data_IF_149818529379
#
_entry.id   IF_149818529379
#
_cell.length_a   1.000
_cell.length_b   1.000
_cell.length_c   1.000
_cell.angle_alpha   90.00
_cell.angle_beta   90.00
_cell.angle_gamma   90.00
#
_symmetry.space_group_name_H-M   'P 1'
#
loop_
_entity.id
_entity.type
_entity.pdbx_description
1 polymer ?
#
# COMPACT_ATOMS: atom_id res chain seq x y z
N UNK A 1 11.49 -16.46 13.84
CA UNK A 1 10.94 -14.86 13.28
C UNK A 1 11.33 -13.88 14.20
N UNK A 2 11.68 -13.18 13.29
CA UNK A 2 11.60 -11.57 13.93
C UNK A 2 11.22 -10.86 13.64
N UNK A 3 10.42 -9.29 14.56
CA UNK A 3 9.85 -8.14 14.41
C UNK A 3 10.85 -7.13 14.09
N UNK A 4 10.20 -6.49 12.85
CA UNK A 4 10.98 -5.04 12.18
C UNK A 4 9.92 -4.28 11.84
N UNK A 5 10.16 -2.89 13.03
CA UNK A 5 9.31 -1.74 12.57
C UNK A 5 10.09 -0.31 11.75
N UNK A 6 10.06 0.52 10.86
CA UNK A 6 10.47 1.38 10.11
C UNK A 6 9.37 2.06 9.35
N UNK A 7 10.56 2.92 9.20
CA UNK A 7 9.76 3.93 7.34
C UNK A 7 9.89 3.57 6.09
N UNK A 8 9.43 3.22 5.45
CA UNK A 8 9.25 3.00 3.92
C UNK A 8 10.25 4.20 3.46
N UNK A 9 11.15 3.71 3.08
CA UNK A 9 11.95 5.25 2.49
C UNK A 9 11.55 5.22 0.87
N UNK A 10 12.22 4.07 0.41
CA UNK A 10 12.24 3.92 -1.34
C UNK A 10 11.57 2.60 -1.54
N UNK A 11 11.26 2.50 -2.97
CA UNK A 11 11.00 0.83 -3.50
C UNK A 11 12.02 0.88 -4.71
N UNK A 12 12.39 0.33 -4.02
CA UNK A 12 13.95 -0.76 -5.66
C UNK A 12 13.35 -1.58 -6.73
N UNK A 13 12.29 -1.82 -6.55
CA UNK A 13 11.66 -2.84 -7.42
C UNK A 13 10.06 -3.38 -7.02
N UNK A 14 9.43 -3.31 -7.70
CA UNK A 14 8.00 -3.87 -7.31
C UNK A 14 7.30 -4.13 -8.56
N UNK A 15 6.76 -5.69 -8.46
CA UNK A 15 6.60 -6.08 -9.62
C UNK A 15 4.46 -6.46 -9.25
N UNK A 16 3.91 -5.44 -10.27
CA UNK A 16 2.43 -5.50 -10.44
C UNK A 16 1.39 -6.76 -10.63
N UNK A 17 2.26 -7.73 -11.41
CA UNK A 17 2.07 -9.01 -11.63
C UNK A 17 1.50 -10.25 -10.35
N UNK A 18 2.47 -9.98 -9.29
CA UNK A 18 2.85 -10.52 -8.41
C UNK A 18 2.66 -10.23 -7.05
N UNK A 19 2.59 -8.54 -6.87
CA UNK A 19 2.91 -7.86 -5.61
C UNK A 19 4.27 -7.90 -5.23
N UNK A 20 5.22 -8.57 -5.54
CA UNK A 20 6.79 -8.69 -4.66
C UNK A 20 7.40 -7.48 -4.91
N UNK A 21 7.78 -7.27 -3.86
CA UNK A 21 8.60 -5.73 -3.68
C UNK A 21 9.89 -6.23 -2.99
N UNK A 22 10.61 -5.03 -3.59
CA UNK A 22 12.33 -4.83 -3.13
C UNK A 22 12.33 -3.66 -2.68
N UNK A 23 12.59 -3.01 -1.23
CA UNK A 23 12.01 -2.02 -0.39
C UNK A 23 13.40 -1.45 0.30
N UNK A 24 13.54 -0.59 0.97
CA UNK A 24 14.74 0.53 1.67
C UNK A 24 13.46 0.64 2.82
N UNK A 25 14.15 0.46 4.17
CA UNK A 25 13.06 0.39 5.07
C UNK A 25 14.45 1.31 6.32
N UNK A 26 14.04 2.66 7.05
CA UNK A 26 14.43 2.91 7.45
C UNK A 26 13.92 2.97 8.93
N UNK A 27 14.88 1.61 9.83
CA UNK A 27 14.29 1.05 10.84
C UNK A 27 15.25 2.16 12.18
N UNK A 28 14.52 2.08 13.73
CA UNK A 28 15.30 3.00 14.35
C UNK A 28 16.42 2.42 15.12
N UNK A 29 16.38 0.81 14.59
CA UNK A 29 17.41 -0.09 15.33
C UNK A 29 18.66 -0.23 14.25
N UNK A 30 18.97 0.66 13.34
CA UNK A 30 19.79 0.33 12.39
C UNK A 30 20.22 1.80 11.64
N UNK A 31 21.24 2.13 11.72
CA UNK A 31 21.98 2.66 11.12
C UNK A 31 21.77 3.72 9.86
N UNK A 32 22.35 2.28 8.75
CA UNK A 32 21.78 1.65 6.85
C UNK A 32 20.31 1.35 6.97
N UNK A 33 19.86 1.82 5.61
CA UNK A 33 18.12 1.39 5.15
C UNK A 33 18.77 0.02 5.17
N UNK A 34 17.59 -0.68 5.78
CA UNK A 34 17.57 -2.33 5.65
C UNK A 34 17.04 -2.41 4.21
N UNK A 35 17.35 -3.49 3.65
CA UNK A 35 16.73 -4.09 2.04
C UNK A 35 15.68 -5.22 3.03
N UNK A 36 14.39 -4.76 2.47
CA UNK A 36 13.29 -5.55 2.35
C UNK A 36 12.41 -6.31 1.51
N UNK A 37 12.08 -7.34 1.53
CA UNK A 37 11.72 -8.42 0.33
C UNK A 37 10.54 -8.88 0.73
N UNK A 38 8.88 -9.06 -0.06
CA UNK A 38 8.11 -9.94 -0.03
C UNK A 38 7.06 -9.72 -0.95
N UNK A 39 6.44 -10.36 -0.88
CA UNK A 39 4.99 -9.52 -1.36
C UNK A 39 3.90 -8.80 -0.81
N UNK A 40 4.31 -7.60 -0.99
CA UNK A 40 3.98 -6.23 -0.10
C UNK A 40 2.85 -5.39 -0.87
N UNK A 41 1.98 -5.62 -1.31
CA UNK A 41 1.16 -4.74 -2.44
C UNK A 41 0.85 -3.95 -1.60
N UNK A 42 0.73 -2.44 -2.04
CA UNK A 42 0.10 -1.28 -1.87
C UNK A 42 1.04 -0.36 -1.06
N UNK A 43 1.92 -1.18 -0.63
CA UNK A 43 3.42 -0.48 0.47
C UNK A 43 4.11 0.64 -0.12
N UNK A 44 3.54 2.42 0.18
CA UNK A 44 4.62 3.22 -0.33
C UNK A 44 5.78 4.07 0.03
N UNK A 45 6.43 4.51 -0.18
CA UNK A 45 7.48 5.46 0.38
C UNK A 45 6.34 6.49 1.57
N UNK A 46 7.25 6.34 2.89
CA UNK A 46 6.46 7.71 3.29
C UNK A 46 5.42 7.06 4.35
N UNK A 47 5.45 5.64 4.24
CA UNK A 47 4.57 4.93 5.37
C UNK A 47 5.45 3.69 6.59
N UNK A 48 4.72 3.55 7.99
CA UNK A 48 5.35 2.86 8.52
C UNK A 48 4.89 1.71 8.30
N UNK A 49 5.99 1.08 8.22
CA UNK A 49 5.97 -0.67 8.11
C UNK A 49 5.96 -0.91 9.77
N UNK A 50 5.55 -2.35 9.89
CA UNK A 50 5.64 -3.20 11.11
C UNK A 50 5.49 -4.55 10.24
N UNK A 51 6.68 -5.13 10.33
CA UNK A 51 6.66 -6.42 9.99
C UNK A 51 7.50 -7.79 10.27
N UNK A 52 6.69 -8.57 10.07
CA UNK A 52 7.63 -10.08 10.42
C UNK A 52 7.74 -11.01 9.64
N UNK A 53 8.81 -11.92 10.15
CA UNK A 53 9.41 -12.30 8.98
C UNK A 53 11.44 -12.85 9.68
N UNK A 54 11.80 -13.01 8.60
CA UNK A 54 13.66 -13.39 8.75
C UNK A 54 14.32 -13.51 8.02
N UNK A 55 15.75 -13.17 8.46
CA UNK A 55 16.76 -12.64 7.84
C UNK A 55 17.67 -13.61 6.81
N UNK A 56 17.52 -13.27 5.69
CA UNK A 56 18.16 -14.09 4.63
C UNK A 56 19.30 -13.61 3.98
N UNK A 57 20.62 -13.98 3.70
CA UNK A 57 21.49 -13.40 2.93
C UNK A 57 21.16 -13.91 1.49
N UNK A 58 21.07 -12.95 0.32
CA UNK A 58 21.14 -13.03 -0.93
C UNK A 58 22.77 -13.06 -1.83
N UNK A 59 22.94 -14.04 -2.32
CA UNK A 59 24.71 -14.37 -2.86
C UNK A 59 25.10 -13.06 -3.56
N UNK A 60 23.98 -11.76 -4.25
CA UNK A 60 24.52 -11.25 -4.85
C UNK A 60 24.42 -9.46 -4.34
N UNK A 61 23.35 -9.65 -3.20
CA UNK A 61 22.24 -8.38 -2.49
C UNK A 61 22.93 -7.94 -1.30
N UNK A 62 23.16 -9.35 -0.57
CA UNK A 62 24.14 -9.05 0.87
C UNK A 62 22.39 -9.02 1.43
N UNK A 63 22.42 -9.02 2.40
CA UNK A 63 21.59 -9.15 3.84
C UNK A 63 20.36 -8.34 3.26
N UNK A 64 19.35 -9.21 3.61
CA UNK A 64 17.88 -8.90 3.28
C UNK A 64 16.83 -9.24 4.47
N UNK A 65 15.65 -8.32 4.75
CA UNK A 65 15.15 -9.07 5.73
C UNK A 65 13.67 -9.90 4.49
N UNK A 66 13.25 -10.77 4.89
CA UNK A 66 12.23 -11.46 4.05
C UNK A 66 11.18 -11.57 4.81
N UNK A 67 9.86 -10.85 4.53
CA UNK A 67 8.77 -10.14 5.14
C UNK A 67 7.75 -11.55 5.04
N UNK A 68 7.40 -11.99 5.94
CA UNK A 68 6.00 -12.95 5.66
C UNK A 68 4.79 -12.39 6.53
N UNK A 69 4.77 -11.31 6.91
CA UNK A 69 3.25 -10.40 7.65
C UNK A 69 4.05 -9.43 7.64
N UNK A 70 2.69 -8.64 7.18
CA UNK A 70 3.18 -6.92 7.87
C UNK A 70 1.82 -6.27 8.12
N UNK A 71 1.97 -5.18 9.14
CA UNK A 71 1.16 -4.23 8.96
C UNK A 71 1.23 -2.72 8.26
N UNK A 72 0.34 -1.47 8.06
CA UNK A 72 0.71 -0.49 7.43
C UNK A 72 -0.27 0.38 8.08
N UNK A 73 0.70 1.52 8.50
CA UNK A 73 0.06 3.19 9.30
C UNK A 73 0.41 3.98 8.35
N UNK A 74 -0.28 4.87 8.05
CA UNK A 74 -0.22 6.04 7.01
C UNK A 74 0.78 6.77 7.69
N UNK A 75 1.36 7.62 6.62
CA UNK A 75 2.15 8.37 7.33
C UNK A 75 1.74 9.65 8.01
N UNK A 76 2.41 9.82 9.04
CA UNK A 76 2.31 11.13 9.78
C UNK A 76 2.60 12.42 10.03
N UNK A 77 3.66 12.73 9.36
CA UNK A 77 4.56 14.19 8.53
C UNK A 77 4.44 14.12 7.74
N UNK A 78 4.41 15.49 6.92
CA UNK A 78 4.34 16.21 6.16
C UNK A 78 5.38 15.93 4.89
N UNK A 79 6.81 15.23 5.35
CA UNK A 79 7.24 14.60 4.57
C UNK A 79 7.36 13.03 4.10
N UNK A 80 6.46 12.10 5.00
CA UNK A 80 6.25 10.62 5.04
C UNK A 80 4.36 11.23 3.44
N UNK A 81 3.89 11.74 3.82
CA UNK A 81 2.66 12.76 3.12
C UNK A 81 3.64 12.59 1.69
N UNK A 82 4.22 13.71 1.59
CA UNK A 82 5.16 13.72 0.31
C UNK A 82 5.35 13.24 -0.49
N UNK A 83 6.02 12.48 0.07
CA UNK A 83 6.59 10.93 -0.36
C UNK A 83 5.48 9.64 -0.93
N UNK A 84 4.61 10.10 0.05
CA UNK A 84 3.11 8.74 -0.45
C UNK A 84 2.83 9.47 -1.48
N UNK A 85 2.20 10.64 -1.44
CA UNK A 85 1.93 11.34 -2.97
C UNK A 85 2.57 11.45 -4.14
N UNK A 86 4.17 11.43 -3.75
CA UNK A 86 5.24 11.31 -5.42
C UNK A 86 5.37 10.06 -5.54
N UNK A 87 4.64 8.82 -4.90
CA UNK A 87 5.38 7.60 -5.21
C UNK A 87 4.68 7.01 -6.64
N UNK A 88 4.13 7.92 -7.10
CA UNK A 88 3.32 7.74 -8.06
C UNK A 88 1.77 6.54 -8.14
N UNK A 89 1.49 6.39 -7.00
CA UNK A 89 0.29 5.78 -6.49
C UNK A 89 -1.14 6.22 -6.72
N UNK A 90 -1.11 7.51 -6.84
CA UNK A 90 -2.07 8.77 -7.05
C UNK A 90 -1.49 9.27 -8.05
N UNK A 91 -2.42 8.36 -9.39
CA UNK A 91 -1.95 8.88 -10.85
C UNK A 91 -2.48 10.35 -10.61
N UNK A 92 -1.80 11.34 -11.27
CA UNK A 92 -2.03 12.94 -11.20
C UNK A 92 -0.82 13.52 -10.50
N UNK A 93 -0.57 12.87 -9.62
CA UNK A 93 0.57 13.23 -8.39
C UNK A 93 1.80 12.90 -8.87
N UNK A 94 2.61 13.98 -9.16
CA UNK A 94 3.87 13.86 -9.57
C UNK A 94 4.47 14.73 -8.12
N UNK A 95 6.09 14.36 -7.99
CA UNK A 95 6.80 15.20 -6.99
C UNK A 95 6.59 16.31 -6.74
N UNK A 96 6.36 17.41 -8.02
CA UNK A 96 6.07 18.62 -7.64
C UNK A 96 4.85 19.03 -6.96
N UNK A 97 3.30 18.05 -7.46
CA UNK A 97 2.58 18.72 -6.65
C UNK A 97 2.44 18.19 -5.91
N UNK A 98 3.30 16.74 -5.50
CA UNK A 98 2.72 16.47 -4.29
C UNK A 98 3.73 17.60 -3.08
N UNK A 99 4.69 18.03 -3.45
CA UNK A 99 5.16 19.01 -2.51
C UNK A 99 4.69 20.36 -2.47
N UNK A 100 3.69 20.88 -3.84
CA UNK A 100 2.96 22.36 -3.25
C UNK A 100 1.63 21.57 -3.01
N UNK A 101 0.97 20.38 -2.61
CA UNK A 101 0.06 19.72 -1.97
C UNK A 101 0.39 19.90 -0.46
N UNK A 102 1.42 19.49 -0.66
CA UNK A 102 1.43 19.40 0.86
C UNK A 102 1.96 20.48 2.07
N UNK A 103 2.36 21.75 0.47
CA UNK A 103 3.14 23.01 1.15
C UNK A 103 2.03 23.68 1.53
N UNK A 104 0.40 23.87 0.87
CA UNK A 104 -0.73 24.73 1.30
C UNK A 104 -1.05 23.96 2.21
N UNK A 105 -1.39 22.48 2.13
CA UNK A 105 -2.14 21.51 3.33
C UNK A 105 -1.30 21.13 4.64
N UNK A 106 -0.16 21.10 4.23
CA UNK A 106 0.64 20.10 5.59
C UNK A 106 0.03 19.04 6.09
N UNK A 107 -0.08 18.74 7.24
CA UNK A 107 -0.59 17.35 7.53
C UNK A 107 -1.92 16.83 7.09
N UNK A 108 -2.94 18.19 7.22
CA UNK A 108 -4.19 17.65 6.51
C UNK A 108 -4.66 17.46 5.55
N UNK A 109 -3.47 16.93 4.01
CA UNK A 109 -3.51 16.98 3.15
C UNK A 109 -4.03 15.36 2.53
N UNK A 110 -3.86 14.56 3.39
CA UNK A 110 -4.42 13.55 3.16
C UNK A 110 -6.17 13.24 3.76
N UNK A 111 -6.68 14.25 4.56
CA UNK A 111 -8.19 14.61 4.41
C UNK A 111 -8.27 15.46 3.41
N UNK A 112 -8.07 16.01 3.15
CA UNK A 112 -8.32 16.89 2.26
C UNK A 112 -8.43 16.59 0.65
N UNK A 113 -7.60 15.77 0.05
CA UNK A 113 -8.14 14.50 -1.07
C UNK A 113 -8.94 13.69 -0.34
N UNK A 114 -9.40 13.08 0.76
CA UNK A 114 -10.47 12.38 1.35
C UNK A 114 -11.82 13.00 0.73
N UNK A 115 -12.05 14.32 1.71
CA UNK A 115 -13.29 14.85 1.73
C UNK A 115 -13.59 15.86 0.99
N UNK A 116 -11.81 16.88 0.68
CA UNK A 116 -12.79 18.13 -0.03
C UNK A 116 -11.81 18.09 -1.28
N UNK A 117 -11.74 16.77 -2.30
CA UNK A 117 -10.54 17.13 -3.56
C UNK A 117 -10.52 18.32 -4.09
N UNK A 118 -11.99 18.89 -4.44
CA UNK A 118 -12.39 20.42 -5.00
C UNK A 118 -10.88 21.50 -4.83
N UNK A 119 -10.45 21.54 -3.17
CA UNK A 119 -9.69 22.17 -2.96
C UNK A 119 -8.12 22.05 -3.56
N UNK A 120 -8.19 21.41 -4.01
CA UNK A 120 -7.16 20.67 -4.88
C UNK A 120 -6.71 21.84 -5.87
N UNK A 121 -8.43 22.96 -6.43
CA UNK A 121 -7.72 23.67 -7.59
C UNK A 121 -7.56 24.60 -7.38
N UNK A 122 -7.35 24.97 -5.58
CA UNK A 122 -6.62 26.28 -5.12
C UNK A 122 -4.97 26.17 -5.52
N UNK A 123 -4.57 24.70 -5.82
CA UNK A 123 -2.93 24.72 -6.56
C UNK A 123 -2.28 25.37 -7.76
N UNK A 124 -1.84 25.76 -7.97
CA UNK A 124 -1.20 26.43 -9.45
C UNK A 124 -1.23 24.94 -9.91
N UNK A 125 -1.50 25.06 -11.04
CA UNK A 125 -1.31 23.98 -12.34
C UNK A 125 -2.10 22.83 -12.10
N UNK A 126 -3.09 22.56 -11.38
CA UNK A 126 -4.34 21.37 -10.95
C UNK A 126 -5.71 22.35 -11.36
N UNK A 127 -5.92 21.30 -12.60
CA UNK A 127 -7.29 21.94 -12.90
C UNK A 127 -8.23 20.40 -12.75
N UNK A 128 -9.12 21.11 -12.81
CA UNK A 128 -10.32 19.99 -13.00
C UNK A 128 -10.23 18.90 -13.43
N UNK A 129 -9.90 18.11 -14.03
CA UNK A 129 -9.55 16.93 -15.11
C UNK A 129 -8.38 16.22 -13.79
N UNK A 130 -7.04 16.76 -13.23
CA UNK A 130 -6.44 16.28 -12.71
C UNK A 130 -7.04 15.99 -11.27
N UNK A 131 -7.46 16.79 -10.73
CA UNK A 131 -8.55 16.78 -9.87
C UNK A 131 -9.99 15.56 -9.53
N UNK A 132 -10.18 15.68 -10.40
CA UNK A 132 -10.84 14.20 -10.86
C UNK A 132 -10.45 12.66 -10.83
N UNK A 133 -9.62 12.87 -11.68
CA UNK A 133 -8.33 11.95 -11.81
C UNK A 133 -8.03 11.66 -10.19
N UNK A 134 -7.20 12.39 -9.36
CA UNK A 134 -6.78 11.88 -8.25
C UNK A 134 -8.15 11.54 -7.45
N UNK A 135 -9.02 12.05 -7.31
CA UNK A 135 -10.30 11.80 -6.36
C UNK A 135 -10.68 10.10 -6.64
N UNK A 136 -10.80 9.89 -7.82
CA UNK A 136 -11.10 8.50 -8.43
C UNK A 136 -9.78 7.11 -7.74
N UNK A 137 -8.42 8.20 -8.52
CA UNK A 137 -7.45 7.13 -7.98
C UNK A 137 -7.41 6.54 -6.50
N UNK A 138 -7.50 8.18 -5.66
CA UNK A 138 -7.85 8.09 -3.92
C UNK A 138 -8.97 6.50 -3.35
N UNK A 139 -10.10 7.30 -4.14
CA UNK A 139 -11.06 6.12 -3.93
C UNK A 139 -10.64 4.95 -4.07
N UNK A 140 -10.32 4.41 -5.37
CA UNK A 140 -9.73 2.88 -5.79
C UNK A 140 -8.75 2.66 -4.55
N UNK A 141 -7.50 2.85 -4.13
CA UNK A 141 -6.41 3.09 -3.34
C UNK A 141 -7.23 2.36 -2.12
N UNK A 142 -8.02 4.01 -1.12
CA UNK A 142 -8.86 2.93 0.35
C UNK A 142 -9.60 2.25 0.04
N UNK A 143 -10.37 2.07 -1.20
CA UNK A 143 -10.95 0.33 -1.56
C UNK A 143 -9.91 -0.97 -1.39
N UNK A 144 -8.92 -0.78 -1.96
CA UNK A 144 -7.88 -1.48 -2.41
C UNK A 144 -7.52 -1.75 -0.52
N UNK A 145 -6.83 -1.05 0.06
CA UNK A 145 -6.67 -0.61 1.65
C UNK A 145 -7.76 -1.27 2.46
N UNK A 146 -9.25 -1.31 2.32
CA UNK A 146 -10.13 -1.78 2.99
C UNK A 146 -10.22 -3.13 2.72
N UNK A 147 -9.73 -3.78 1.81
CA UNK A 147 -9.88 -5.28 1.14
C UNK A 147 -8.54 -5.78 2.15
N UNK A 148 -7.35 -5.02 2.26
CA UNK A 148 -5.91 -5.45 2.84
C UNK A 148 -6.89 -5.78 4.21
N UNK A 149 -7.39 -4.87 5.07
CA UNK A 149 -7.77 -5.06 6.36
C UNK A 149 -8.14 -6.01 6.87
N UNK A 150 -9.37 -6.14 5.69
CA UNK A 150 -10.35 -7.55 5.45
C UNK A 150 -9.38 -8.45 6.09
N UNK A 151 -8.70 -9.02 4.81
CA UNK A 151 -8.00 -9.98 5.05
C UNK A 151 -7.37 -10.38 6.19
N UNK A 152 -6.34 -9.06 6.76
CA UNK A 152 -5.44 -9.22 7.65
C UNK A 152 -6.06 -9.78 8.86
N UNK A 153 -7.42 -9.21 9.25
CA UNK A 153 -8.47 -9.30 10.45
C UNK A 153 -9.08 -11.33 10.40
N UNK A 154 -8.75 -11.78 8.81
CA UNK A 154 -8.69 -13.06 9.03
C UNK A 154 -7.71 -13.87 8.52
N UNK A 155 -6.64 -13.09 9.12
CA UNK A 155 -5.02 -14.09 8.61
C UNK A 155 -4.87 -14.65 7.75
N UNK A 156 -5.36 -13.50 6.80
CA UNK A 156 -5.19 -14.12 5.40
C UNK A 156 -4.04 -12.99 4.58
N UNK A 157 -3.11 -13.98 3.86
CA UNK A 157 -2.19 -13.22 2.99
C UNK A 157 -2.78 -12.14 2.27
N UNK A 158 -2.52 -10.53 2.56
CA UNK A 158 -2.68 -9.37 1.73
C UNK A 158 -2.39 -9.45 0.86
N UNK A 159 -1.43 -10.20 0.22
CA UNK A 159 -0.83 -10.20 -1.04
C UNK A 159 -2.01 -10.66 -2.47
N UNK A 160 -3.14 -10.78 -1.82
CA UNK A 160 -4.57 -11.21 -2.62
C UNK A 160 -5.11 -10.34 -3.28
N UNK A 161 -5.30 -9.06 -2.02
CA UNK A 161 -5.72 -7.82 -1.99
C UNK A 161 -6.17 -6.94 -3.15
N UNK A 162 -5.36 -6.84 -3.99
CA UNK A 162 -4.68 -5.66 -5.34
C UNK A 162 -5.63 -7.26 -6.51
N UNK A 163 -5.86 -8.84 -6.31
CA UNK A 163 -6.83 -9.55 -7.40
C UNK A 163 -7.65 -9.64 -7.02
N UNK A 164 -8.30 -9.60 -5.67
CA UNK A 164 -9.61 -9.88 -5.29
C UNK A 164 -10.38 -8.30 -5.80
N UNK A 165 -9.57 -6.62 -5.36
CA UNK A 165 -10.12 -6.08 -6.18
C UNK A 165 -10.25 -5.82 -7.10
N UNK A 166 -9.28 -6.04 -8.11
CA UNK A 166 -9.15 -6.19 -9.57
C UNK A 166 -10.17 -7.23 -10.15
N UNK A 167 -10.95 -7.71 -9.22
CA UNK A 167 -11.74 -9.27 -10.10
C UNK A 167 -13.12 -8.53 -9.44
N UNK A 168 -13.16 -7.97 -8.72
CA UNK A 168 -15.04 -7.34 -7.90
C UNK A 168 -15.22 -6.00 -7.77
N UNK A 169 -14.18 -4.86 -7.69
CA UNK A 169 -14.19 -3.50 -6.87
C UNK A 169 -14.28 -3.32 -5.93
N UNK A 170 -15.01 -1.95 -5.44
CA UNK A 170 -15.92 -2.17 -4.30
C UNK A 170 -16.51 -2.93 -4.14
N UNK A 171 -16.88 -4.11 -4.37
CA UNK A 171 -17.93 -5.04 -3.77
C UNK A 171 -17.06 -6.34 -3.65
N UNK A 172 -15.55 -6.32 -3.62
CA UNK A 172 -14.96 -6.90 -3.15
C UNK A 172 -15.22 -7.71 -1.52
N UNK A 173 -15.43 -7.16 -0.76
CA UNK A 173 -15.46 -7.57 0.54
C UNK A 173 -16.80 -7.90 0.93
N UNK A 174 -18.25 -7.73 0.16
CA UNK A 174 -19.18 -8.12 0.28
C UNK A 174 -19.60 -9.52 -0.11
N UNK A 175 -18.68 -9.20 -1.55
CA UNK A 175 -18.40 -10.72 -2.67
C UNK A 175 -17.80 -11.85 -1.93
N UNK A 176 -16.58 -11.63 -0.65
CA UNK A 176 -15.88 -12.16 -0.42
C UNK A 176 -16.67 -12.65 1.03
N UNK A 177 -17.55 -12.04 2.03
CA UNK A 177 -18.69 -12.49 3.06
C UNK A 177 -19.50 -13.22 2.78
N UNK A 178 -19.99 -13.34 1.48
CA UNK A 178 -21.01 -14.43 0.53
C UNK A 178 -20.99 -15.33 0.24
N UNK A 179 -19.68 -15.50 -0.18
CA UNK A 179 -18.76 -16.58 -0.80
C UNK A 179 -17.65 -16.68 -0.96
N UNK A 180 -16.67 -16.82 0.37
CA UNK A 180 -15.51 -16.60 0.54
C UNK A 180 -14.63 -17.72 -0.28
N UNK A 181 -15.52 -18.88 -1.23
CA UNK A 181 -15.08 -19.60 -2.04
C UNK A 181 -15.18 -19.61 -3.45
N UNK A 182 -15.80 -18.44 -3.66
CA UNK A 182 -15.42 -18.07 -5.06
C UNK A 182 -14.21 -17.76 -5.39
N UNK A 183 -13.13 -17.37 -4.44
CA UNK A 183 -12.04 -16.69 -4.48
C UNK A 183 -10.94 -17.80 -4.91
N UNK A 184 -11.81 -19.10 -4.56
CA UNK A 184 -10.41 -20.31 -5.14
C UNK A 184 -11.35 -20.92 -6.50
N UNK A 185 -12.15 -20.04 -6.49
CA UNK A 185 -13.10 -20.59 -8.23
C UNK A 185 -12.14 -19.27 -9.14
N UNK A 186 -12.16 -18.15 -8.82
CA UNK A 186 -12.20 -17.21 -9.81
C UNK A 186 -11.18 -16.35 -9.73
N UNK A 187 -9.77 -16.84 -8.74
CA UNK A 187 -8.99 -16.04 -8.36
C UNK A 187 -7.97 -16.85 -8.63
N UNK A 188 -6.39 -16.81 -9.92
CA UNK A 188 -5.65 -17.85 -9.73
C UNK A 188 -4.60 -17.46 -8.74
N UNK A 189 -4.08 -18.18 -8.17
CA UNK A 189 -3.13 -18.54 -6.94
C UNK A 189 -3.89 -17.98 -5.56
N UNK A 190 -5.54 -18.49 -5.80
CA UNK A 190 -5.96 -18.07 -4.11
C UNK A 190 -6.39 -19.91 -3.96
N UNK A 191 -6.48 -20.68 -3.32
CA UNK A 191 -6.35 -21.89 -2.51
C UNK A 191 -7.63 -21.97 -2.08
N UNK A 192 -8.11 -23.11 -1.58
CA UNK A 192 -9.27 -23.56 -0.37
C UNK A 192 -8.90 -23.63 0.49
N UNK A 193 -7.95 -23.04 1.56
CA UNK A 193 -7.03 -23.22 2.42
C UNK A 193 -7.73 -21.78 3.10
N UNK A 194 -7.56 -20.89 2.13
CA UNK A 194 -7.24 -19.37 2.13
C UNK A 194 -9.02 -18.93 2.07
N UNK A 195 -9.60 -19.34 1.53
CA UNK A 195 -11.12 -19.21 1.05
C UNK A 195 -12.00 -19.59 2.42
N UNK A 196 -11.27 -21.03 2.90
CA UNK A 196 -12.09 -21.42 4.15
C UNK A 196 -11.74 -20.35 5.71
N UNK A 197 -10.46 -20.12 5.26
CA UNK A 197 -9.80 -19.30 6.25
C UNK A 197 -10.44 -17.64 6.85
N UNK A 198 -11.62 -17.63 5.49
CA UNK A 198 -12.59 -16.41 5.01
C UNK A 198 -13.78 -17.14 5.66
N UNK A 199 -14.00 -18.00 5.68
CA UNK A 199 -15.21 -18.41 5.86
C UNK A 199 -15.74 -18.39 7.65
N UNK A 200 -15.01 -17.98 8.15
CA UNK A 200 -14.63 -18.05 9.84
C UNK A 200 -15.56 -16.92 10.31
#
# INVERSE_FOLDING_TARGET
MEDLTGFLESIVFSSEDTGFTVARLKAPRFHDLVTIVGTLPGVQPGERLSCRGTWKHHSQYGRQFEIENYHLEAPADEVGIEKYLASGLIKGIGPVYAKRIVQEFGKETLDVIDQESERLLDIEGIGEKRVQKIAECWEEQKSIRKVMIFLQSHEVRISFAYKIFKTYGEESIEKVQENPYLLAKEIHGIGFKTADALAK
#
